data_IF_235487534643
#
_entry.id   IF_235487534643
#
_cell.length_a   1.000
_cell.length_b   1.000
_cell.length_c   1.000
_cell.angle_alpha   90.00
_cell.angle_beta   90.00
_cell.angle_gamma   90.00
#
_symmetry.space_group_name_H-M   'P 1'
#
loop_
_entity.id
_entity.type
_entity.pdbx_description
1 polymer ?
#
# COMPACT_ATOMS: atom_id res chain seq x y z
N UNK A 1 -6.57 13.24 3.23
CA UNK A 1 -7.43 11.94 2.64
C UNK A 1 -6.39 12.26 1.31
N UNK A 2 -5.76 11.04 0.83
CA UNK A 2 -4.69 11.68 -0.89
C UNK A 2 -5.33 9.90 -1.04
N UNK A 3 -5.46 10.40 -2.59
CA UNK A 3 -5.98 9.07 -3.32
C UNK A 3 -5.15 8.78 -4.87
N UNK A 4 -4.12 7.64 -4.66
CA UNK A 4 -2.72 8.03 -5.48
C UNK A 4 -2.45 8.85 -5.80
N UNK A 5 -1.28 9.54 -4.74
CA UNK A 5 -1.38 11.07 -5.10
C UNK A 5 0.17 11.04 -5.43
N UNK A 6 0.59 10.00 -5.95
CA UNK A 6 2.28 10.51 -6.70
C UNK A 6 1.45 9.35 -8.28
N UNK A 7 0.16 8.91 -8.30
CA UNK A 7 -0.08 8.89 -10.17
C UNK A 7 0.68 9.64 -10.97
N UNK A 8 1.54 9.13 -11.81
CA UNK A 8 2.02 10.09 -13.31
C UNK A 8 2.60 10.61 -12.67
N UNK A 9 3.71 10.39 -11.60
CA UNK A 9 4.52 10.68 -11.37
C UNK A 9 5.92 9.93 -11.58
N UNK A 10 7.37 10.59 -12.16
CA UNK A 10 8.36 9.87 -12.09
C UNK A 10 8.82 9.64 -10.69
N UNK A 11 9.83 8.55 -10.60
CA UNK A 11 10.35 8.44 -9.04
C UNK A 11 10.78 9.54 -8.32
N UNK A 12 11.51 10.62 -9.10
CA UNK A 12 12.26 11.42 -8.23
C UNK A 12 11.05 12.32 -7.92
N UNK A 13 10.18 12.99 -8.71
CA UNK A 13 8.63 13.63 -8.07
C UNK A 13 8.16 12.63 -7.15
N UNK A 14 7.74 11.74 -7.55
CA UNK A 14 6.97 10.96 -6.24
C UNK A 14 7.84 11.48 -4.67
N UNK A 15 9.28 10.51 -4.64
CA UNK A 15 9.42 10.66 -3.27
C UNK A 15 9.91 12.02 -3.00
N UNK A 16 9.80 13.41 -3.49
CA UNK A 16 9.74 14.44 -3.35
C UNK A 16 8.38 14.54 -2.43
N UNK A 17 7.04 14.05 -3.23
CA UNK A 17 6.06 14.35 -2.65
C UNK A 17 5.76 13.48 -1.89
N UNK A 18 6.19 12.73 -1.11
CA UNK A 18 6.10 11.78 0.08
C UNK A 18 6.88 12.33 1.34
N UNK A 19 8.01 12.94 0.88
CA UNK A 19 9.06 14.16 1.92
C UNK A 19 7.84 14.99 2.22
N UNK A 20 7.34 15.74 1.22
CA UNK A 20 6.44 16.94 1.53
C UNK A 20 4.99 16.18 2.16
N UNK A 21 4.94 14.89 2.19
CA UNK A 21 3.44 14.72 2.94
C UNK A 21 4.02 14.15 4.50
N UNK A 22 4.84 13.67 4.31
CA UNK A 22 5.51 13.58 5.90
C UNK A 22 5.81 14.86 6.41
N UNK A 23 6.68 15.94 5.69
CA UNK A 23 6.45 16.93 6.47
C UNK A 23 5.41 17.85 7.25
N UNK A 24 4.29 18.00 6.31
CA UNK A 24 3.15 18.21 6.16
C UNK A 24 2.08 17.38 7.33
N UNK A 25 2.63 16.62 7.58
CA UNK A 25 2.24 15.50 8.57
C UNK A 25 2.39 16.22 10.21
N UNK A 26 3.83 16.21 10.52
CA UNK A 26 4.28 16.82 10.94
C UNK A 26 4.03 18.31 11.39
N UNK A 27 4.16 18.88 10.69
CA UNK A 27 4.34 20.88 11.04
C UNK A 27 3.13 20.90 11.27
N UNK A 28 1.56 20.02 10.67
CA UNK A 28 0.14 20.64 11.18
C UNK A 28 0.00 19.47 12.21
N UNK A 29 0.96 18.67 13.29
CA UNK A 29 -0.04 17.89 13.89
C UNK A 29 -0.69 16.75 13.08
N UNK A 30 -1.11 16.33 11.82
CA UNK A 30 -2.44 16.21 11.16
C UNK A 30 -2.27 14.24 11.24
N UNK A 31 -3.06 13.89 10.41
CA UNK A 31 -3.30 12.55 10.36
C UNK A 31 -3.79 12.53 8.91
N UNK A 32 -2.93 11.46 7.91
CA UNK A 32 -2.66 11.83 6.46
C UNK A 32 -3.32 10.27 6.36
N UNK A 33 -4.92 9.81 5.42
CA UNK A 33 -5.06 8.98 5.36
C UNK A 33 -4.68 8.35 3.47
N UNK A 34 -3.96 7.75 3.15
CA UNK A 34 -3.17 7.33 1.75
C UNK A 34 -4.03 5.97 1.07
N UNK A 35 -4.45 6.51 0.15
CA UNK A 35 -4.56 4.92 -0.60
C UNK A 35 -3.62 4.85 -1.95
N UNK A 36 -3.19 3.98 -1.82
CA UNK A 36 -2.40 3.89 -2.93
C UNK A 36 -1.84 2.42 -2.98
N UNK A 37 -1.36 1.73 -4.15
CA UNK A 37 -0.73 0.45 -4.63
C UNK A 37 1.07 0.89 -5.03
N UNK A 38 1.70 2.30 -4.71
CA UNK A 38 2.78 2.73 -4.55
C UNK A 38 3.70 1.77 -3.78
N UNK A 39 4.57 0.70 -3.25
CA UNK A 39 5.40 0.28 -2.32
C UNK A 39 6.50 0.83 -1.91
N UNK A 40 7.19 2.20 -2.87
CA UNK A 40 7.85 3.00 -2.85
C UNK A 40 7.32 3.82 -1.72
N UNK A 41 6.22 4.87 -1.88
CA UNK A 41 5.08 5.33 -1.32
C UNK A 41 5.04 4.46 0.02
N UNK A 42 4.46 3.56 0.20
CA UNK A 42 4.00 2.91 1.44
C UNK A 42 5.55 2.55 2.36
N UNK A 43 6.34 2.59 2.10
CA UNK A 43 7.20 1.63 3.04
C UNK A 43 8.11 3.69 3.20
N UNK A 44 7.57 4.56 2.79
CA UNK A 44 8.53 6.02 2.48
C UNK A 44 7.29 6.63 3.39
N UNK A 45 6.03 6.48 3.88
CA UNK A 45 4.99 7.34 4.77
C UNK A 45 4.27 6.60 5.46
N UNK A 46 4.16 5.51 4.96
CA UNK A 46 3.19 4.22 5.96
C UNK A 46 3.94 4.46 7.08
N UNK A 47 3.30 4.85 8.22
CA UNK A 47 3.38 4.13 9.52
C UNK A 47 2.81 2.74 10.17
N UNK A 48 0.91 3.34 9.56
CA UNK A 48 0.25 1.84 9.77
C UNK A 48 -0.70 1.71 8.80
N UNK A 49 -0.56 0.39 7.83
CA UNK A 49 -0.56 0.01 6.49
C UNK A 49 -2.09 -1.17 6.61
N UNK A 50 -3.21 -0.97 5.99
CA UNK A 50 -4.43 -1.73 5.94
C UNK A 50 -4.21 -2.42 4.23
N UNK A 51 -4.18 -3.67 4.00
CA UNK A 51 -4.11 -4.19 2.50
C UNK A 51 -5.66 -4.92 2.60
N UNK A 52 -5.80 -4.54 1.49
CA UNK A 52 -7.31 -4.95 1.20
C UNK A 52 -7.07 -6.13 -0.12
N UNK A 53 -7.98 -6.87 0.16
CA UNK A 53 -7.84 -8.14 -1.16
C UNK A 53 -9.39 -8.30 -1.82
N UNK A 54 -9.26 -8.38 -3.10
CA UNK A 54 -10.74 -8.31 -3.90
C UNK A 54 -11.56 -9.82 -3.57
N UNK A 55 -10.76 -10.95 -3.45
CA UNK A 55 -11.23 -12.07 -3.50
C UNK A 55 -11.71 -12.68 -1.85
N UNK A 56 -11.07 -12.09 -1.09
CA UNK A 56 -11.50 -11.63 0.56
C UNK A 56 -12.48 -10.95 0.85
N UNK A 57 -12.87 -9.71 -0.39
CA UNK A 57 -13.51 -9.06 -0.11
C UNK A 57 -13.55 -7.86 1.36
N UNK A 58 -12.36 -7.68 1.74
CA UNK A 58 -12.38 -6.91 2.78
C UNK A 58 -10.69 -7.27 3.38
N UNK A 59 -10.41 -5.98 4.46
CA UNK A 59 -9.10 -6.53 4.92
C UNK A 59 -8.22 -7.60 5.74
N UNK A 60 -7.33 -8.21 4.96
CA UNK A 60 -6.46 -9.20 4.79
C UNK A 60 -4.89 -9.48 5.67
N UNK A 61 -4.63 -7.83 5.89
CA UNK A 61 -3.63 -7.62 7.10
C UNK A 61 -3.51 -6.06 7.20
N UNK A 62 -3.18 -5.93 8.89
CA UNK A 62 -2.77 -4.63 9.31
C UNK A 62 -1.40 -4.72 10.07
N UNK A 63 -0.65 -2.92 9.59
CA UNK A 63 0.26 -3.37 11.01
C UNK A 63 1.35 -2.40 10.31
N UNK A 64 2.68 -2.23 10.70
CA UNK A 64 3.35 -1.48 10.09
C UNK A 64 3.70 -2.39 8.76
N UNK A 65 4.01 -1.31 7.90
CA UNK A 65 4.25 -1.80 6.64
C UNK A 65 5.87 -2.75 6.70
N UNK A 66 6.61 -2.33 7.23
CA UNK A 66 7.68 -2.69 7.27
C UNK A 66 7.58 -4.21 7.26
N UNK A 67 7.02 -4.79 8.72
CA UNK A 67 6.65 -5.95 9.18
C UNK A 67 6.13 -6.42 8.65
N UNK A 68 4.97 -6.03 7.91
CA UNK A 68 4.31 -6.97 7.06
C UNK A 68 5.32 -7.53 5.74
N UNK A 69 6.09 -6.77 4.69
CA UNK A 69 7.07 -7.14 4.19
C UNK A 69 7.80 -8.30 4.65
N UNK A 70 8.46 -8.04 6.36
CA UNK A 70 9.40 -8.36 6.33
C UNK A 70 8.83 -10.27 7.25
N UNK A 71 7.56 -9.73 8.00
CA UNK A 71 7.54 -10.77 8.79
C UNK A 71 5.63 -12.02 8.82
N UNK A 72 5.04 -10.91 7.31
CA UNK A 72 3.83 -11.43 7.36
C UNK A 72 3.94 -12.92 6.80
N UNK A 73 2.65 -13.86 7.45
CA UNK A 73 2.67 -15.42 7.24
C UNK A 73 1.18 -15.49 5.81
N UNK A 74 0.71 -14.24 5.28
CA UNK A 74 -0.08 -14.23 4.69
C UNK A 74 0.64 -13.96 3.08
N UNK A 75 0.35 -15.27 2.24
CA UNK A 75 1.07 -15.13 1.17
C UNK A 75 0.56 -14.06 0.27
N UNK A 76 -0.27 -13.49 0.07
CA UNK A 76 -0.93 -12.29 -0.73
C UNK A 76 0.00 -10.98 -0.56
N UNK A 77 0.31 -10.99 0.97
CA UNK A 77 0.79 -9.79 1.59
C UNK A 77 2.45 -9.97 0.94
N UNK A 78 2.26 -11.06 1.28
CA UNK A 78 4.18 -11.16 1.21
C UNK A 78 4.37 -11.22 -0.58
N UNK A 79 3.46 -11.58 -1.36
CA UNK A 79 3.71 -11.18 -3.03
C UNK A 79 3.61 -10.46 -3.07
N UNK A 80 2.41 -8.76 -2.73
CA UNK A 80 2.44 -7.46 -3.02
C UNK A 80 3.80 -7.29 -2.67
N UNK A 81 4.14 -7.01 -1.00
CA UNK A 81 5.66 -6.47 -0.63
C UNK A 81 6.54 -6.94 -1.65
N UNK A 82 6.85 -7.86 -2.24
CA UNK A 82 8.04 -8.59 -2.84
C UNK A 82 8.15 -8.46 -4.26
N UNK A 83 6.94 -7.89 -5.02
CA UNK A 83 6.89 -8.32 -6.06
C UNK A 83 6.51 -9.61 -6.87
N UNK A 84 5.95 -10.39 -6.01
CA UNK A 84 6.05 -12.05 -6.63
C UNK A 84 4.92 -12.00 -7.31
N UNK A 85 5.16 -12.78 -8.67
CA UNK A 85 3.95 -13.42 -9.23
C UNK A 85 3.54 -14.05 -8.42
N UNK A 86 1.79 -14.39 -8.32
CA UNK A 86 1.29 -15.57 -7.09
C UNK A 86 0.19 -16.04 -8.34
N UNK A 87 0.28 -17.78 -8.07
CA UNK A 87 -0.27 -18.71 -9.12
C UNK A 87 -1.96 -18.25 -9.08
N UNK A 88 -2.71 -17.94 -10.14
CA UNK A 88 -3.96 -17.45 -10.48
C UNK A 88 -5.12 -18.21 -10.14
N UNK A 89 -6.16 -18.08 -9.07
CA UNK A 89 -6.99 -18.80 -8.55
C UNK A 89 -7.50 -19.25 -9.58
N UNK A 90 -8.53 -19.68 -10.39
CA UNK A 90 -9.44 -20.19 -11.35
C UNK A 90 -10.37 -18.91 -11.41
N UNK A 91 -10.36 -18.48 -12.84
CA UNK A 91 -11.51 -17.56 -13.16
C UNK A 91 -13.01 -17.67 -12.27
N UNK A 92 -13.43 -16.85 -11.71
CA UNK A 92 -15.29 -17.28 -10.93
C UNK A 92 -16.00 -17.37 -12.25
N UNK A 93 -17.05 -18.06 -11.85
CA UNK A 93 -17.86 -18.00 -12.94
C UNK A 93 -18.96 -16.67 -12.99
N UNK A 94 -18.58 -16.35 -14.12
CA UNK A 94 -19.44 -14.90 -14.32
C UNK A 94 -20.93 -14.92 -13.85
N UNK A 95 -21.32 -13.65 -12.37
CA UNK A 95 -22.39 -13.65 -12.30
C UNK A 95 -23.80 -13.24 -13.44
N UNK A 96 -24.46 -13.75 -13.94
CA UNK A 96 -25.73 -13.35 -14.93
C UNK A 96 -26.44 -12.27 -14.65
#
# INVERSE_FOLDING_TARGET
>A
FLDEPSAGLDPITSAGLDALIKQLARDLGTTFVVVTHELQSILAIGDRCIMLDKDAKGMIAEGDPRKLRDESENPVVRAFFRREVMATPAPRPDKA
#
